data_IF_775217351796
#
_entry.id   IF_775217351796
#
_cell.length_a   1.000
_cell.length_b   1.000
_cell.length_c   1.000
_cell.angle_alpha   90.00
_cell.angle_beta   90.00
_cell.angle_gamma   90.00
#
_symmetry.space_group_name_H-M   'P 1'
#
loop_
_entity.id
_entity.type
_entity.pdbx_description
1 polymer ?
#
# COMPACT_ATOMS: atom_id res chain seq x y z
N UNK A 1 -16.09 13.49 9.31
CA UNK A 1 -15.91 12.43 8.84
C UNK A 1 -16.92 12.49 7.68
N UNK A 2 -16.55 13.19 6.77
CA UNK A 2 -17.50 12.85 5.48
C UNK A 2 -17.79 11.43 5.39
N UNK A 3 -19.28 11.49 4.28
CA UNK A 3 -19.95 10.16 4.23
C UNK A 3 -18.94 9.42 3.07
N UNK A 4 -18.64 8.57 2.55
CA UNK A 4 -18.30 7.78 1.40
C UNK A 4 -19.10 8.81 0.51
N UNK A 5 -18.17 8.61 -1.13
CA UNK A 5 -18.52 9.07 -2.38
C UNK A 5 -19.50 7.62 -2.56
N UNK A 6 -20.27 8.05 -3.36
CA UNK A 6 -21.38 7.13 -4.29
C UNK A 6 -20.26 6.13 -4.99
N UNK A 7 -20.01 4.68 -4.81
CA UNK A 7 -19.49 3.67 -4.85
C UNK A 7 -18.32 3.90 -4.39
N UNK A 8 -18.25 4.74 -3.38
CA UNK A 8 -16.14 4.66 -3.07
C UNK A 8 -15.88 3.52 -2.01
N UNK A 9 -17.34 2.92 -1.58
CA UNK A 9 -16.53 1.93 -0.77
C UNK A 9 -16.50 0.48 -1.55
N UNK A 10 -17.25 0.04 -2.37
CA UNK A 10 -17.25 -1.05 -3.51
C UNK A 10 -15.18 -0.29 -4.57
N UNK A 11 -14.88 0.72 -4.52
CA UNK A 11 -13.84 0.81 -5.12
C UNK A 11 -12.63 0.30 -4.55
N UNK A 12 -12.92 1.01 -3.25
CA UNK A 12 -11.63 1.15 -1.86
C UNK A 12 -11.86 -0.81 -1.79
N UNK A 13 -13.23 -1.06 -2.00
CA UNK A 13 -12.82 -2.85 -1.57
C UNK A 13 -12.10 -3.91 -2.56
N UNK A 14 -12.58 -3.02 -3.89
CA UNK A 14 -11.91 -3.65 -5.03
C UNK A 14 -10.33 -3.31 -5.39
N UNK A 15 -9.93 -2.07 -4.97
CA UNK A 15 -8.44 -1.56 -4.59
C UNK A 15 -7.90 -2.34 -3.86
N UNK A 16 -8.22 -3.44 -2.15
CA UNK A 16 -7.83 -3.54 -1.60
C UNK A 16 -7.61 -5.11 -1.85
N UNK A 17 -8.46 -5.93 -2.42
CA UNK A 17 -8.24 -7.01 -3.38
C UNK A 17 -7.50 -6.91 -4.13
N UNK A 18 -6.84 -6.35 -5.00
CA UNK A 18 -5.93 -6.43 -5.83
C UNK A 18 -4.66 -6.83 -5.31
N UNK A 19 -4.40 -6.70 -4.03
CA UNK A 19 -3.37 -7.43 -3.15
C UNK A 19 -4.34 -8.90 -2.94
N UNK A 20 -5.29 -9.33 -2.63
CA UNK A 20 -5.50 -10.47 -2.25
C UNK A 20 -5.01 -12.01 -2.83
N UNK A 21 -4.33 -11.73 -4.14
CA UNK A 21 -3.78 -13.41 -4.91
C UNK A 21 -2.57 -13.35 -3.70
N UNK A 22 -1.67 -12.38 -3.96
CA UNK A 22 -0.37 -12.16 -3.37
C UNK A 22 -0.08 -12.37 -1.76
N UNK A 23 -1.95 -11.83 -1.10
CA UNK A 23 -1.85 -12.45 -0.13
C UNK A 23 -2.17 -13.39 0.33
N UNK A 24 -2.80 -14.53 -0.04
CA UNK A 24 -3.34 -15.86 -0.22
C UNK A 24 -2.36 -16.62 -0.54
N UNK A 25 -1.33 -16.50 -1.17
CA UNK A 25 -0.22 -17.52 -1.37
C UNK A 25 0.39 -17.17 -0.06
N UNK A 26 0.49 -16.14 0.76
CA UNK A 26 1.27 -15.94 2.53
C UNK A 26 0.33 -16.41 3.15
N UNK A 27 -0.59 -17.06 2.94
CA UNK A 27 -1.75 -17.55 4.20
C UNK A 27 -2.45 -16.15 4.78
N UNK A 28 -2.53 -15.41 4.03
CA UNK A 28 -3.36 -14.19 4.83
C UNK A 28 -4.85 -13.82 3.95
N UNK A 29 -5.68 -13.57 4.41
CA UNK A 29 -7.19 -13.02 3.73
C UNK A 29 -7.53 -12.07 4.39
N UNK A 30 -8.20 -10.94 3.21
CA UNK A 30 -8.83 -9.67 3.61
C UNK A 30 -9.87 -9.94 4.01
N UNK A 31 -10.82 -9.57 4.76
CA UNK A 31 -12.39 -9.47 5.41
C UNK A 31 -12.84 -8.14 5.89
N UNK A 32 -13.83 -8.15 5.14
CA UNK A 32 -14.54 -6.47 5.62
C UNK A 32 -15.88 -6.96 6.36
N UNK A 33 -15.57 -6.13 7.83
CA UNK A 33 -16.23 -6.17 9.04
C UNK A 33 -16.66 -5.12 9.59
N UNK A 34 -17.88 -4.75 10.27
CA UNK A 34 -18.40 -3.51 10.32
C UNK A 34 -17.78 -3.46 12.02
N UNK A 35 -17.27 -4.40 12.69
CA UNK A 35 -16.99 -4.51 14.03
C UNK A 35 -15.42 -4.65 14.30
N UNK A 36 -14.40 -3.87 14.99
CA UNK A 36 -13.34 -4.14 15.55
C UNK A 36 -12.58 -4.76 14.52
N UNK A 37 -12.82 -3.81 13.20
CA UNK A 37 -11.51 -4.11 12.10
C UNK A 37 -9.68 -3.65 12.18
N UNK A 38 -9.15 -4.61 11.36
CA UNK A 38 -7.98 -3.80 12.34
C UNK A 38 -7.75 -2.88 11.38
N UNK A 39 -8.20 -2.65 10.21
CA UNK A 39 -7.72 -0.95 9.49
C UNK A 39 -9.40 -0.54 9.16
N UNK A 40 -9.19 0.80 9.63
CA UNK A 40 -9.96 1.69 9.64
C UNK A 40 -10.41 2.10 7.94
N UNK A 41 -11.21 2.44 7.07
CA UNK A 41 -11.03 3.61 6.00
C UNK A 41 -12.31 5.52 6.89
N UNK A 42 -11.27 6.17 6.28
CA UNK A 42 -12.21 7.46 6.37
C UNK A 42 -12.09 7.92 5.39
N UNK A 43 -13.43 8.43 4.93
CA UNK A 43 -13.41 9.41 4.16
C UNK A 43 -13.44 10.98 4.20
N UNK A 44 -12.58 11.87 3.65
CA UNK A 44 -12.38 13.25 3.86
C UNK A 44 -12.56 14.28 2.55
N UNK A 45 -13.19 15.00 2.76
CA UNK A 45 -13.29 16.37 1.78
C UNK A 45 -11.78 16.94 1.38
N UNK A 46 -11.50 17.38 0.41
CA UNK A 46 -10.00 17.84 0.22
C UNK A 46 -9.60 18.72 1.33
N UNK A 47 -10.35 19.30 1.53
CA UNK A 47 -9.45 20.52 3.04
C UNK A 47 -9.56 19.87 4.06
N UNK A 48 -10.55 18.82 4.53
CA UNK A 48 -10.21 18.08 5.53
C UNK A 48 -8.62 17.14 5.23
N UNK A 49 -8.80 16.70 4.36
CA UNK A 49 -7.32 15.88 3.73
C UNK A 49 -6.25 17.02 4.23
N UNK A 50 -6.54 17.86 3.39
CA UNK A 50 -5.30 19.58 3.66
C UNK A 50 -4.69 19.30 5.00
N UNK A 51 -5.81 19.66 6.02
CA UNK A 51 -5.67 19.93 7.93
C UNK A 51 -4.70 18.85 7.73
N UNK A 52 -5.22 17.07 7.69
CA UNK A 52 -4.99 16.11 8.40
C UNK A 52 -3.58 15.63 7.77
N UNK A 53 -3.19 15.49 6.54
CA UNK A 53 -1.84 15.43 5.95
C UNK A 53 -0.86 16.74 5.88
N UNK A 54 -1.17 18.15 5.95
CA UNK A 54 -0.40 18.76 6.06
C UNK A 54 -0.15 19.22 4.82
N UNK A 55 -0.94 19.09 3.28
CA UNK A 55 -0.65 19.39 2.38
C UNK A 55 -1.90 19.28 1.49
N UNK A 56 -2.22 20.46 0.53
CA UNK A 56 -3.39 20.21 -0.60
C UNK A 56 -3.63 18.95 -1.51
N UNK A 57 -2.18 18.74 -1.62
CA UNK A 57 -1.89 17.80 -3.05
C UNK A 57 -2.20 16.60 -2.61
N UNK A 58 -2.67 15.97 -1.19
CA UNK A 58 -2.97 14.76 -0.88
C UNK A 58 -3.75 13.97 -1.42
N UNK A 59 -4.08 12.59 -2.05
CA UNK A 59 -5.25 12.40 -2.57
C UNK A 59 -5.29 10.92 -1.45
N UNK A 60 -4.85 10.28 -0.94
CA UNK A 60 -4.71 9.39 0.26
C UNK A 60 -3.72 9.90 1.23
N UNK A 61 -4.20 8.75 2.67
CA UNK A 61 -3.09 9.01 3.39
C UNK A 61 -3.19 7.50 4.17
N UNK A 62 -2.20 6.95 4.44
CA UNK A 62 -2.27 5.81 5.79
C UNK A 62 -1.53 6.31 6.47
N UNK A 63 -2.07 5.95 7.66
CA UNK A 63 -1.64 6.26 8.66
C UNK A 63 -1.08 4.71 10.34
N UNK A 64 0.22 5.14 10.75
CA UNK A 64 0.86 3.89 11.70
C UNK A 64 -0.33 3.43 12.70
N UNK A 65 -1.90 4.47 12.80
CA UNK A 65 -2.85 4.16 13.67
C UNK A 65 -4.28 3.13 12.78
N UNK A 66 -3.67 2.49 12.14
CA UNK A 66 -4.52 1.96 11.34
C UNK A 66 -5.69 2.59 10.42
N UNK A 67 -5.42 3.72 10.19
CA UNK A 67 -6.48 4.13 9.35
C UNK A 67 -5.52 4.76 8.14
N UNK A 68 -7.00 4.41 7.56
CA UNK A 68 -6.56 5.27 5.50
C UNK A 68 -7.31 5.98 5.82
N UNK A 69 -7.26 7.45 5.15
CA UNK A 69 -7.90 8.33 4.82
C UNK A 69 -8.11 8.56 3.16
N UNK A 70 -9.24 8.72 2.74
CA UNK A 70 -9.54 8.70 1.45
C UNK A 70 -9.93 9.87 0.95
N UNK A 71 -10.17 10.36 0.15
CA UNK A 71 -10.58 11.75 -0.42
C UNK A 71 -11.79 11.32 -1.24
N UNK A 72 -12.94 12.58 -0.55
CA UNK A 72 -14.40 12.27 -1.77
C UNK A 72 -14.30 12.69 -2.64
N UNK A 73 -13.56 13.04 -3.49
CA UNK A 73 -13.49 14.15 -4.46
C UNK A 73 -13.07 13.58 -5.71
N UNK A 74 -12.39 12.42 -5.61
CA UNK A 74 -11.27 11.56 -6.70
C UNK A 74 -12.19 11.19 -8.06
N UNK A 75 -12.02 11.26 -8.73
CA UNK A 75 -12.11 10.13 -10.30
C UNK A 75 -12.21 8.56 -9.82
N UNK A 76 -12.79 8.19 -10.88
CA UNK A 76 -13.12 6.59 -9.83
C UNK A 76 -11.60 5.99 -10.18
N UNK A 77 -10.92 6.49 -11.80
CA UNK A 77 -9.78 5.78 -11.75
C UNK A 77 -8.38 6.32 -11.00
N UNK A 78 -8.71 7.64 -10.39
CA UNK A 78 -7.66 7.96 -9.39
C UNK A 78 -8.30 7.27 -7.91
N UNK A 79 -9.53 6.81 -8.14
CA UNK A 79 -9.74 6.52 -6.27
C UNK A 79 -9.21 4.43 -6.03
N UNK A 80 -9.19 4.15 -7.54
CA UNK A 80 -8.75 2.44 -7.43
C UNK A 80 -7.55 3.09 -7.34
N UNK A 81 -6.56 3.41 -8.25
CA UNK A 81 -4.90 3.86 -7.74
C UNK A 81 -4.70 3.87 -5.86
N UNK A 82 -5.21 4.89 -5.53
CA UNK A 82 -5.14 5.00 -4.08
C UNK A 82 -5.58 4.35 -3.35
N UNK A 83 -6.63 3.85 -3.48
CA UNK A 83 -6.83 2.37 -2.23
C UNK A 83 -6.18 1.55 -2.59
N UNK A 84 -5.39 0.87 -3.83
CA UNK A 84 -4.48 -0.06 -3.82
C UNK A 84 -3.25 0.31 -3.11
N UNK A 85 -3.05 1.93 -3.49
CA UNK A 85 -1.76 2.40 -3.00
C UNK A 85 -1.84 2.24 -1.69
N UNK A 86 -2.62 3.11 -0.88
CA UNK A 86 -2.50 3.10 0.50
C UNK A 86 -2.65 1.81 1.55
N UNK A 87 -3.61 1.05 0.79
CA UNK A 87 -3.71 -0.55 1.50
C UNK A 87 -2.74 -0.98 1.24
N UNK A 88 -1.46 -0.91 0.64
CA UNK A 88 -0.05 -1.44 0.48
C UNK A 88 0.71 -0.79 1.19
N UNK A 89 0.66 0.23 2.27
CA UNK A 89 1.15 0.71 3.18
C UNK A 89 0.20 0.36 4.79
N UNK A 90 -0.69 -0.17 4.63
CA UNK A 90 -1.31 -1.13 6.02
C UNK A 90 -0.98 -2.71 5.77
N UNK A 91 -0.20 -3.10 4.48
CA UNK A 91 0.51 -4.15 4.45
C UNK A 91 1.57 -4.13 4.96
N UNK A 92 2.28 -3.06 5.15
CA UNK A 92 3.47 -2.85 5.73
C UNK A 92 4.73 -1.69 4.64
N UNK A 93 4.42 -1.64 3.62
CA UNK A 93 5.79 -1.23 3.01
C UNK A 93 5.30 0.28 2.71
N UNK A 94 6.09 0.80 3.71
CA UNK A 94 5.79 2.27 4.17
C UNK A 94 6.64 3.03 3.65
N UNK A 95 7.37 2.78 2.27
CA UNK A 95 8.17 3.16 1.66
C UNK A 95 7.56 3.53 0.04
N UNK A 96 7.99 4.66 -0.27
CA UNK A 96 7.60 5.04 -1.98
C UNK A 96 8.43 4.44 -2.82
N UNK A 97 7.70 3.62 -3.88
CA UNK A 97 9.15 3.17 -5.16
C UNK A 97 9.27 4.38 -5.80
N UNK A 98 10.90 4.67 -6.35
CA UNK A 98 10.91 5.37 -7.33
C UNK A 98 10.45 5.16 -8.92
N UNK A 99 10.09 3.93 -8.94
CA UNK A 99 9.46 3.55 -10.60
C UNK A 99 8.07 3.76 -10.47
N UNK A 100 7.30 4.75 -11.49
CA UNK A 100 6.26 4.77 -12.25
C UNK A 100 5.18 4.10 -12.70
N UNK A 101 5.77 2.73 -12.58
CA UNK A 101 5.26 1.18 -13.05
C UNK A 101 5.22 0.57 -11.64
N UNK A 102 4.96 1.08 -10.75
CA UNK A 102 4.48 0.40 -9.58
C UNK A 102 3.78 0.83 -8.97
N UNK A 103 2.58 0.28 -7.83
CA UNK A 103 1.52 0.67 -7.02
C UNK A 103 1.74 1.48 -6.08
N UNK A 104 3.27 1.36 -5.60
CA UNK A 104 3.94 2.31 -4.20
C UNK A 104 4.52 3.61 -5.20
N UNK A 105 4.26 3.52 -5.81
CA UNK A 105 4.39 5.26 -7.14
C UNK A 105 4.08 6.25 -5.78
N UNK A 106 4.75 7.40 -5.24
CA UNK A 106 4.08 8.35 -4.65
C UNK A 106 2.99 9.31 -5.22
N UNK A 107 3.08 9.40 -6.49
CA UNK A 107 2.08 10.26 -7.72
C UNK A 107 1.38 9.32 -8.21
N UNK A 108 -0.40 9.10 -8.54
CA UNK A 108 -1.22 8.60 -8.71
C UNK A 108 -1.24 8.82 -10.26
N UNK A 109 -0.34 8.52 -11.33
CA UNK A 109 0.00 8.94 -12.36
C UNK A 109 0.57 7.42 -12.97
N UNK A 110 0.74 5.98 -12.09
CA UNK A 110 1.08 4.42 -12.80
C UNK A 110 -0.48 3.99 -12.65
N UNK A 111 0.53 2.74 -13.26
CA UNK A 111 -0.93 1.69 -13.40
C UNK A 111 -1.87 1.32 -12.34
N UNK A 112 -3.18 0.74 -12.20
CA UNK A 112 -4.08 0.05 -11.51
C UNK A 112 -3.84 -1.28 -10.94
N UNK A 113 -2.54 -1.79 -11.16
CA UNK A 113 -1.92 -2.78 -10.81
C UNK A 113 -1.25 -2.93 -10.02
N UNK A 114 -0.44 -4.07 -9.24
CA UNK A 114 0.60 -4.65 -9.05
C UNK A 114 1.56 -4.84 -9.60
N UNK A 115 2.73 -4.38 -9.29
CA UNK A 115 3.92 -4.84 -10.23
C UNK A 115 4.24 -6.24 -9.83
N UNK A 116 5.38 -6.75 -10.08
CA UNK A 116 6.14 -7.77 -9.96
C UNK A 116 7.12 -7.12 -8.52
N UNK A 117 7.45 -6.22 -8.80
CA UNK A 117 8.21 -5.50 -7.53
C UNK A 117 7.32 -5.12 -6.04
N UNK A 118 5.72 -4.69 -6.32
CA UNK A 118 5.29 -4.36 -5.39
C UNK A 118 4.91 -5.97 -4.78
N UNK A 119 4.51 -6.33 -5.71
CA UNK A 119 4.55 -8.44 -4.65
C UNK A 119 5.25 -8.78 -4.36
N UNK A 120 6.49 -8.87 -4.88
CA UNK A 120 7.81 -9.63 -4.15
C UNK A 120 8.32 -8.80 -2.96
N UNK A 121 8.08 -7.40 -2.94
CA UNK A 121 8.44 -6.46 -1.79
C UNK A 121 7.73 -7.64 -0.52
N UNK A 122 6.15 -7.23 -0.59
CA UNK A 122 5.18 -7.92 0.59
C UNK A 122 6.05 -9.31 0.76
N UNK A 123 5.86 -10.35 -0.43
CA UNK A 123 6.44 -11.75 -0.01
C UNK A 123 7.43 -11.84 0.54
N UNK A 124 8.98 -10.93 -0.46
CA UNK A 124 10.05 -11.66 0.31
C UNK A 124 10.81 -10.53 1.49
N UNK A 125 10.29 -9.61 1.03
CA UNK A 125 10.91 -8.64 2.31
C UNK A 125 9.59 -8.76 3.65
N UNK A 126 8.73 -8.46 3.70
CA UNK A 126 7.49 -7.98 4.86
C UNK A 126 7.29 -9.35 5.64
N UNK A 127 6.79 -10.42 4.32
CA UNK A 127 6.64 -11.56 5.26
C UNK A 127 7.15 -13.02 5.09
N UNK A 128 8.55 -12.73 5.21
CA UNK A 128 9.27 -14.16 4.16
C UNK A 128 8.72 -15.69 5.12
N UNK A 129 8.16 -16.50 4.43
CA UNK A 129 7.76 -17.51 4.36
C UNK A 129 8.82 -18.11 4.68
N UNK A 130 9.07 -19.09 5.66
CA UNK A 130 10.43 -19.82 6.02
C UNK A 130 10.40 -21.10 4.80
N UNK A 131 11.88 -20.78 4.36
CA UNK A 131 11.71 -21.90 3.14
C UNK A 131 11.30 -23.09 3.66
N UNK A 132 9.84 -23.66 2.80
CA UNK A 132 9.66 -25.46 2.88
C UNK A 132 10.55 -25.61 1.71
N UNK A 133 11.44 -27.13 1.63
CA UNK A 133 12.13 -27.71 1.07
C UNK A 133 11.91 -27.10 -0.63
N UNK A 134 10.70 -26.43 -1.09
CA UNK A 134 9.82 -26.59 -2.75
C UNK A 134 10.16 -25.05 -3.35
N UNK A 135 10.81 -24.20 -1.75
CA UNK A 135 11.04 -22.82 -2.52
C UNK A 135 12.54 -22.72 -3.61
N UNK A 136 12.55 -23.75 -4.15
CA UNK A 136 13.64 -23.39 -5.31
C UNK A 136 13.97 -22.60 -6.10
N UNK A 137 12.61 -21.89 -6.23
CA UNK A 137 12.74 -21.16 -7.87
C UNK A 137 12.13 -19.59 -7.16
N UNK A 138 12.75 -19.08 -6.52
CA UNK A 138 12.71 -17.96 -6.25
C UNK A 138 14.34 -17.18 -6.26
N UNK A 139 14.40 -17.60 -7.78
CA UNK A 139 16.04 -17.40 -8.18
C UNK A 139 15.84 -15.38 -9.04
N UNK A 140 15.10 -14.90 -8.25
CA UNK A 140 16.05 -13.72 -8.36
C UNK A 140 17.34 -13.08 -7.75
N UNK A 141 17.35 -12.29 -8.64
CA UNK A 141 19.21 -11.86 -8.02
C UNK A 141 19.37 -11.09 -6.65
N UNK A 142 19.83 -11.61 -5.50
CA UNK A 142 20.27 -11.12 -4.64
C UNK A 142 20.23 -9.75 -4.72
N UNK A 143 19.69 -9.13 -4.03
CA UNK A 143 20.41 -7.75 -3.66
C UNK A 143 21.51 -8.31 -2.56
N UNK A 144 22.58 -7.77 -4.09
CA UNK A 144 24.68 -8.08 -3.51
C UNK A 144 24.39 -6.25 -3.38
N UNK A 145 25.03 -5.76 -2.17
CA UNK A 145 25.42 -4.50 -2.25
C UNK A 145 26.46 -4.21 -3.40
N UNK A 146 26.67 -3.54 -4.10
CA UNK A 146 27.44 -3.21 -4.75
C UNK A 146 28.66 -2.95 -4.61
N UNK A 147 28.79 -2.26 -3.18
CA UNK A 147 30.13 -1.92 -2.32
C UNK A 147 30.67 -2.68 -1.67
N UNK A 148 29.95 -3.53 -0.97
CA UNK A 148 30.71 -4.55 -0.06
C UNK A 148 30.39 -6.02 -0.22
N UNK A 149 29.72 -6.10 -1.22
CA UNK A 149 29.43 -7.49 -1.21
C UNK A 149 28.54 -8.65 -0.54
N UNK A 150 28.27 -8.11 0.34
CA UNK A 150 27.28 -8.36 1.75
C UNK A 150 25.26 -8.77 1.32
N UNK A 151 25.41 -10.08 1.30
CA UNK A 151 23.80 -10.32 0.97
C UNK A 151 23.42 -9.78 2.54
N UNK A 152 22.71 -8.67 2.94
CA UNK A 152 22.15 -8.55 3.91
C UNK A 152 20.91 -7.61 3.97
N UNK A 153 19.55 -8.52 4.18
CA UNK A 153 17.85 -7.89 4.47
C UNK A 153 17.92 -6.85 5.34
N UNK A 154 18.80 -5.91 4.74
CA UNK A 154 18.27 -4.30 5.44
C UNK A 154 16.99 -3.77 4.96
N UNK A 155 16.32 -4.51 5.84
CA UNK A 155 14.86 -3.53 6.31
C UNK A 155 15.29 -2.39 6.82
N UNK A 156 15.38 -1.38 6.25
CA UNK A 156 15.13 -0.52 7.10
C UNK A 156 13.77 0.30 7.54
N UNK A 157 12.91 -0.46 8.54
CA UNK A 157 12.43 0.51 8.43
C UNK A 157 12.00 1.83 9.02
N UNK A 158 11.83 3.21 8.42
CA UNK A 158 11.98 4.69 8.70
C UNK A 158 10.71 4.65 9.08
N UNK A 159 10.08 4.67 10.11
CA UNK A 159 8.94 4.90 10.18
C UNK A 159 9.10 6.52 10.63
N UNK A 160 8.04 7.04 9.89
CA UNK A 160 7.96 8.89 9.91
C UNK A 160 6.51 8.62 10.80
N UNK A 161 6.87 9.73 11.91
CA UNK A 161 5.73 9.61 13.00
C UNK A 161 4.55 10.19 12.32
N UNK A 162 4.66 10.63 11.30
CA UNK A 162 3.32 11.21 10.32
C UNK A 162 2.38 10.09 9.01
N UNK A 163 3.02 9.13 9.05
CA UNK A 163 2.30 8.01 8.16
C UNK A 163 3.56 8.36 6.36
N UNK A 164 2.87 8.22 5.75
CA UNK A 164 3.25 8.07 4.90
C UNK A 164 1.63 8.39 3.61
N UNK A 165 2.49 9.11 2.51
CA UNK A 165 0.98 10.11 1.56
C UNK A 165 1.25 10.21 0.26
N UNK A 166 0.49 10.07 -0.81
CA UNK A 166 0.50 10.07 -1.68
C UNK A 166 -0.43 11.25 -2.90
N UNK A 167 0.73 11.92 -3.14
CA UNK A 167 0.46 12.41 -3.60
C UNK A 167 -0.53 12.98 -5.16
N UNK A 168 -0.98 13.78 -5.99
CA UNK A 168 -1.40 14.58 -7.18
C UNK A 168 -0.44 14.81 -8.23
#
# INVERSE_FOLDING_TARGET
NSAAPSGGEAAFQSGANAWATTLSELGITISYVTSSPDVKVKWLTSSEMASQAGSSGVLGYASTNKYIYMRTDLSSSTLDFVAIHEFGHMLGIWNHSYDSNDIMYPYATGPTALSNRDKRTLADYLYPMTPTADMHDLSGPSLVDPVTGATTPHIKTYYTTNGCVIQS
#
